data_IF_580066050063
#
_entry.id   IF_580066050063
#
_cell.length_a   1.000
_cell.length_b   1.000
_cell.length_c   1.000
_cell.angle_alpha   90.00
_cell.angle_beta   90.00
_cell.angle_gamma   90.00
#
_symmetry.space_group_name_H-M   'P 1'
#
loop_
_entity.id
_entity.type
_entity.pdbx_description
1 polymer ?
#
# COMPACT_ATOMS: atom_id res chain seq x y z
N UNK A 1 -16.58 22.49 0.73
CA UNK A 1 -16.62 21.10 1.11
C UNK A 1 -14.98 21.18 0.75
N UNK A 2 -13.76 20.44 1.66
CA UNK A 2 -12.72 20.11 1.06
C UNK A 2 -11.94 19.43 0.05
N UNK A 3 -11.55 19.17 -0.59
CA UNK A 3 -10.90 18.30 -2.04
C UNK A 3 -11.12 16.96 -1.72
N UNK A 4 -10.31 16.85 -0.25
CA UNK A 4 -10.94 15.68 0.09
C UNK A 4 -12.14 14.57 0.20
N UNK A 5 -12.55 15.33 0.94
CA UNK A 5 -14.05 14.85 1.48
C UNK A 5 -14.94 14.73 0.23
N UNK A 6 -14.90 15.67 -0.86
CA UNK A 6 -15.55 15.49 -2.01
C UNK A 6 -14.89 14.01 -2.60
N UNK A 7 -13.61 13.85 -2.69
CA UNK A 7 -13.66 12.52 -3.16
C UNK A 7 -13.66 11.36 -2.77
N UNK A 8 -13.89 11.70 -1.67
CA UNK A 8 -14.12 10.54 -0.39
C UNK A 8 -15.58 10.62 -0.89
N UNK A 9 -16.64 11.32 -0.56
CA UNK A 9 -18.29 11.26 -0.99
C UNK A 9 -18.16 10.40 -2.57
N UNK A 10 -17.54 10.99 -3.41
CA UNK A 10 -17.76 10.57 -4.72
C UNK A 10 -17.45 8.68 -4.59
N UNK A 11 -16.29 8.73 -3.88
CA UNK A 11 -15.73 6.95 -3.84
C UNK A 11 -16.98 6.12 -2.87
N UNK A 12 -17.07 6.55 -1.94
CA UNK A 12 -18.24 6.04 -1.02
C UNK A 12 -19.59 6.22 -1.92
N UNK A 13 -19.97 6.97 -2.49
CA UNK A 13 -21.38 7.00 -3.11
C UNK A 13 -20.73 6.05 -4.69
N UNK A 14 -20.08 5.91 -4.92
CA UNK A 14 -20.00 4.84 -6.47
C UNK A 14 -19.88 3.29 -5.70
N UNK A 15 -19.49 3.30 -4.30
CA UNK A 15 -19.32 1.93 -3.98
C UNK A 15 -20.58 1.03 -3.42
N UNK A 16 -21.29 2.12 -2.93
CA UNK A 16 -23.18 2.04 -2.10
C UNK A 16 -23.43 1.36 -3.60
N UNK A 17 -23.68 2.58 -4.63
CA UNK A 17 -24.61 2.32 -5.68
C UNK A 17 -24.17 1.40 -6.79
N UNK A 18 -22.61 1.15 -6.70
CA UNK A 18 -22.69 0.21 -7.85
C UNK A 18 -21.68 -0.54 -7.91
N UNK A 19 -20.76 -0.62 -6.44
CA UNK A 19 -19.65 -1.27 -6.24
C UNK A 19 -19.95 -3.02 -5.45
N UNK A 20 -19.62 -3.72 -5.44
CA UNK A 20 -19.34 -4.84 -4.47
C UNK A 20 -18.38 -4.60 -3.26
N UNK A 21 -18.79 -3.89 -1.56
CA UNK A 21 -18.40 -3.99 -0.74
C UNK A 21 -18.30 -5.23 0.33
N UNK A 22 -17.30 -5.94 0.70
CA UNK A 22 -17.26 -6.84 2.12
C UNK A 22 -17.59 -5.97 3.23
N UNK A 23 -17.94 -6.72 4.35
CA UNK A 23 -18.55 -6.65 5.44
C UNK A 23 -17.33 -5.45 5.85
N UNK A 24 -16.08 -5.70 6.22
CA UNK A 24 -14.86 -4.87 6.03
C UNK A 24 -14.38 -3.69 6.04
N UNK A 25 -14.57 -4.00 4.39
CA UNK A 25 -14.59 -2.31 3.12
C UNK A 25 -15.59 -1.02 3.67
N UNK A 26 -16.80 -2.00 4.19
CA UNK A 26 -17.94 -1.38 4.01
C UNK A 26 -17.74 -0.67 5.28
N UNK A 27 -17.60 -1.40 6.91
CA UNK A 27 -17.31 -0.60 8.17
C UNK A 27 -16.41 0.46 7.79
N UNK A 28 -15.03 0.14 7.23
CA UNK A 28 -13.88 1.25 7.01
C UNK A 28 -14.68 2.32 6.37
N UNK A 29 -14.93 2.13 5.21
CA UNK A 29 -15.27 3.15 4.68
C UNK A 29 -16.34 3.96 4.90
N UNK A 30 -17.26 3.87 5.94
CA UNK A 30 -18.41 4.37 6.45
C UNK A 30 -17.70 5.42 7.87
N UNK A 31 -17.06 5.00 8.32
CA UNK A 31 -16.57 5.23 9.63
C UNK A 31 -15.21 5.83 10.19
N UNK A 32 -14.86 6.24 8.60
CA UNK A 32 -13.57 6.84 8.59
C UNK A 32 -13.72 8.87 8.81
N UNK A 33 -12.39 8.66 9.71
CA UNK A 33 -12.43 10.32 10.30
C UNK A 33 -12.52 11.42 9.69
N UNK A 34 -12.37 12.53 10.04
CA UNK A 34 -12.14 13.60 9.41
C UNK A 34 -10.42 13.73 8.58
N UNK A 35 -9.68 12.92 10.01
CA UNK A 35 -8.59 13.11 9.60
C UNK A 35 -7.75 11.76 8.62
N UNK A 36 -8.71 10.70 8.81
CA UNK A 36 -8.55 9.85 7.72
C UNK A 36 -9.25 10.30 6.13
N UNK A 37 -10.02 10.81 6.15
CA UNK A 37 -10.57 11.55 4.81
C UNK A 37 -9.36 12.15 4.14
N UNK A 38 -8.85 13.39 5.06
CA UNK A 38 -8.01 14.56 4.96
C UNK A 38 -6.79 13.48 4.12
N UNK A 39 -5.87 12.98 4.97
CA UNK A 39 -4.67 11.90 5.15
C UNK A 39 -4.74 11.25 3.77
N UNK A 40 -6.08 10.67 3.38
CA UNK A 40 -6.31 9.16 2.59
C UNK A 40 -6.47 9.61 1.39
N UNK A 41 -7.05 10.57 0.94
CA UNK A 41 -7.95 11.21 0.08
C UNK A 41 -7.24 12.58 -1.06
N UNK A 42 -6.40 12.96 0.07
CA UNK A 42 -5.53 14.48 -0.43
C UNK A 42 -4.52 13.94 -1.37
N UNK A 43 -4.06 12.59 -1.70
CA UNK A 43 -3.02 12.50 -2.53
C UNK A 43 -4.44 12.07 -4.00
N UNK A 44 -3.14 12.70 -5.31
CA UNK A 44 -4.49 11.73 -6.42
C UNK A 44 -4.18 10.77 -6.69
N UNK A 45 -4.94 9.90 -7.46
CA UNK A 45 -4.73 8.76 -7.40
C UNK A 45 -3.50 7.97 -8.65
N UNK A 46 -3.19 8.73 -9.42
CA UNK A 46 -1.71 8.52 -9.45
C UNK A 46 -0.54 8.37 -9.36
N UNK A 47 -0.52 9.49 -8.10
CA UNK A 47 0.28 9.39 -6.57
C UNK A 47 0.13 7.90 -5.72
N UNK A 48 -1.12 7.63 -5.56
CA UNK A 48 -1.44 6.23 -4.62
C UNK A 48 -1.01 5.12 -5.52
N UNK A 49 -0.88 5.01 -6.65
CA UNK A 49 -0.36 4.07 -7.77
C UNK A 49 1.13 4.00 -7.80
N UNK A 50 1.42 5.25 -7.66
CA UNK A 50 3.01 5.16 -7.56
C UNK A 50 3.35 4.95 -6.64
N UNK A 51 2.93 5.24 -5.26
CA UNK A 51 3.53 4.60 -3.54
C UNK A 51 3.14 2.92 -3.65
N UNK A 52 1.76 2.63 -4.24
CA UNK A 52 1.79 1.12 -4.52
C UNK A 52 2.58 0.40 -5.21
N UNK A 53 3.50 0.64 -6.56
CA UNK A 53 4.06 0.11 -6.99
C UNK A 53 5.66 -0.02 -6.63
N UNK A 54 6.16 1.05 -6.03
CA UNK A 54 6.97 1.13 -5.07
C UNK A 54 7.05 0.66 -4.10
N UNK A 55 6.16 0.19 -3.42
CA UNK A 55 5.52 -1.33 -2.79
C UNK A 55 6.20 -2.13 -3.04
N UNK A 56 5.41 -2.64 -4.14
CA UNK A 56 5.39 -4.05 -4.65
C UNK A 56 6.93 -4.12 -5.51
N UNK A 57 7.60 -3.02 -5.49
CA UNK A 57 8.90 -3.24 -5.98
C UNK A 57 9.94 -3.46 -4.83
N UNK A 58 9.09 -2.87 -3.16
CA UNK A 58 10.11 -3.40 -2.06
C UNK A 58 9.94 -5.20 -1.74
N UNK A 59 8.30 -5.59 -1.76
CA UNK A 59 8.15 -6.51 -1.45
C UNK A 59 8.94 -7.65 -2.75
N UNK A 60 9.20 -7.64 -4.04
CA UNK A 60 9.64 -7.96 -5.03
C UNK A 60 11.22 -8.41 -4.62
N UNK A 61 11.90 -7.31 -3.92
CA UNK A 61 13.42 -7.12 -3.77
C UNK A 61 13.26 -7.51 -2.52
N UNK A 62 12.40 -7.74 -1.69
CA UNK A 62 12.53 -8.84 -0.15
C UNK A 62 12.66 -10.29 -0.20
N UNK A 63 11.34 -10.28 -1.35
CA UNK A 63 11.26 -11.57 -1.87
C UNK A 63 12.48 -12.41 -1.92
N UNK A 64 12.89 -11.59 -3.28
CA UNK A 64 13.87 -12.18 -4.15
C UNK A 64 15.09 -12.67 -2.96
N UNK A 65 15.33 -11.66 -2.08
CA UNK A 65 16.00 -12.03 -1.24
C UNK A 65 15.94 -13.08 -0.42
N UNK A 66 14.55 -12.85 0.05
CA UNK A 66 13.88 -14.45 0.72
C UNK A 66 14.48 -16.02 0.66
N UNK A 67 14.03 -15.54 -1.02
CA UNK A 67 14.33 -16.94 -1.50
C UNK A 67 15.96 -17.23 -2.08
N UNK A 68 16.66 -16.70 -2.04
CA UNK A 68 18.08 -16.54 -2.54
C UNK A 68 17.98 -16.97 -3.92
N UNK A 69 17.13 -16.32 -4.90
CA UNK A 69 16.61 -16.73 -6.28
C UNK A 69 17.92 -15.47 -6.72
N UNK A 70 19.37 -16.45 -6.77
CA UNK A 70 20.42 -15.86 -7.68
C UNK A 70 20.53 -14.06 -7.43
N UNK A 71 21.01 -13.86 -8.84
CA UNK A 71 21.32 -12.01 -8.02
C UNK A 71 19.74 -10.74 -8.34
N UNK A 72 18.61 -11.63 -8.53
CA UNK A 72 17.69 -10.80 -9.31
C UNK A 72 17.64 -9.48 -8.35
N UNK A 73 17.82 -9.91 -6.93
CA UNK A 73 17.77 -8.75 -5.91
C UNK A 73 18.29 -7.42 -6.33
N UNK A 74 19.51 -8.03 -6.82
CA UNK A 74 20.17 -6.42 -7.20
C UNK A 74 19.67 -5.70 -8.63
N UNK A 75 18.37 -6.35 -9.66
CA UNK A 75 18.22 -5.82 -10.66
C UNK A 75 17.32 -4.86 -9.89
N UNK A 76 16.01 -5.56 -8.61
CA UNK A 76 15.50 -4.41 -8.03
C UNK A 76 15.50 -3.98 -7.19
N UNK A 77 16.85 -3.72 -6.52
CA UNK A 77 17.71 -2.71 -5.91
C UNK A 77 17.86 -1.30 -6.82
N UNK A 78 18.78 -1.54 -7.85
CA UNK A 78 18.88 -0.52 -8.93
C UNK A 78 17.56 0.20 -9.34
N UNK A 79 15.97 -0.18 -9.18
CA UNK A 79 14.87 0.32 -9.25
C UNK A 79 14.43 1.05 -7.72
N UNK A 80 15.22 0.83 -7.23
CA UNK A 80 14.65 1.30 -5.67
C UNK A 80 15.91 2.43 -5.15
N UNK A 81 15.12 3.78 -5.24
CA UNK A 81 16.13 4.25 -4.00
C UNK A 81 17.02 4.11 -2.84
N UNK A 82 18.02 4.17 -2.29
CA UNK A 82 18.72 4.00 -1.48
C UNK A 82 17.93 3.88 -0.09
N UNK A 83 17.29 4.85 0.30
CA UNK A 83 16.78 4.68 1.92
C UNK A 83 15.84 3.71 1.90
N UNK A 84 15.05 3.36 0.10
CA UNK A 84 13.60 2.66 0.37
C UNK A 84 14.08 0.92 0.58
N UNK A 85 15.32 0.54 0.09
CA UNK A 85 15.98 -0.94 0.44
C UNK A 85 16.63 -0.72 1.85
N UNK A 86 16.68 -0.07 2.07
CA UNK A 86 17.85 -0.09 3.10
C UNK A 86 16.48 -0.03 4.88
N UNK A 87 15.51 1.12 4.75
CA UNK A 87 14.51 0.94 5.85
C UNK A 87 13.83 -0.62 5.26
N UNK A 88 13.66 -1.29 4.05
CA UNK A 88 12.91 -2.62 3.69
C UNK A 88 13.24 -3.45 4.29
N UNK A 89 14.84 -3.82 4.06
CA UNK A 89 15.87 -4.67 5.10
C UNK A 89 15.67 -4.46 6.46
N UNK A 90 16.20 -3.38 7.43
CA UNK A 90 16.09 -3.15 8.93
C UNK A 90 14.48 -3.59 8.80
N UNK A 91 13.52 -3.78 8.24
CA UNK A 91 12.23 -4.08 8.56
C UNK A 91 11.79 -5.98 9.03
N UNK A 92 13.01 -6.09 8.30
CA UNK A 92 13.14 -7.72 8.66
C UNK A 92 11.63 -8.10 8.36
N UNK A 93 11.55 -8.21 7.05
CA UNK A 93 10.48 -9.51 6.41
C UNK A 93 11.10 -10.68 6.68
N UNK A 94 9.63 -11.73 6.81
CA UNK A 94 10.08 -13.15 7.11
C UNK A 94 9.48 -13.69 5.53
N UNK A 95 8.20 -13.45 5.10
CA UNK A 95 7.18 -14.06 4.52
C UNK A 95 6.67 -13.01 3.36
N UNK A 96 6.66 -13.22 2.55
CA UNK A 96 6.13 -12.57 1.71
C UNK A 96 5.35 -13.45 0.50
N UNK A 97 4.15 -13.52 0.31
CA UNK A 97 3.08 -14.32 -0.65
C UNK A 97 3.38 -14.39 -2.10
N UNK A 98 3.68 -15.56 -2.57
CA UNK A 98 3.03 -15.32 -4.15
C UNK A 98 1.79 -15.21 -4.90
N UNK A 99 1.48 -15.19 -6.26
CA UNK A 99 0.56 -15.13 -6.91
C UNK A 99 0.06 -14.18 -7.27
N UNK A 100 0.25 -12.92 -6.69
CA UNK A 100 0.05 -11.97 -6.74
C UNK A 100 0.33 -10.70 -7.80
N UNK A 101 -0.46 -10.15 -8.64
CA UNK A 101 -0.14 -8.73 -9.47
C UNK A 101 0.68 -7.30 -8.49
N UNK A 102 1.53 -7.19 -9.16
CA UNK A 102 2.20 -5.85 -8.60
C UNK A 102 1.44 -5.00 -7.57
N UNK A 103 0.46 -4.64 -8.24
CA UNK A 103 -0.20 -3.56 -7.55
C UNK A 103 -0.97 -4.26 -6.17
N UNK A 104 -1.81 -5.68 -6.24
CA UNK A 104 -1.86 -6.38 -5.01
C UNK A 104 -0.72 -6.70 -4.17
N UNK A 105 0.06 -6.75 -4.65
CA UNK A 105 1.60 -7.00 -3.37
C UNK A 105 1.80 -5.40 -3.30
N UNK A 106 1.79 -4.67 -3.81
CA UNK A 106 2.20 -3.53 -2.59
C UNK A 106 0.74 -3.13 -1.85
N UNK A 107 -0.40 -3.59 -2.06
CA UNK A 107 -1.87 -3.58 -1.25
C UNK A 107 -1.38 -4.38 -0.04
N UNK A 108 -0.46 -5.55 0.26
CA UNK A 108 -0.42 -6.69 0.83
C UNK A 108 0.92 -5.70 1.56
N UNK A 109 2.01 -5.14 1.38
CA UNK A 109 2.63 -4.77 2.13
C UNK A 109 2.23 -3.86 2.93
N UNK A 110 0.95 -2.77 2.40
CA UNK A 110 0.44 -1.44 2.78
C UNK A 110 -0.47 -2.26 4.13
N UNK A 111 -1.03 -3.05 3.82
CA UNK A 111 -1.68 -3.53 4.46
C UNK A 111 -1.37 -4.95 6.04
N UNK A 112 0.20 -5.05 5.98
CA UNK A 112 0.71 -4.88 7.19
C UNK A 112 1.28 -4.45 8.39
N UNK A 113 0.96 -3.12 7.80
CA UNK A 113 1.47 -1.80 8.48
C UNK A 113 -0.14 -0.57 9.07
N UNK A 114 -1.03 -0.27 7.82
CA UNK A 114 -2.54 -0.08 8.04
C UNK A 114 -3.04 -0.55 6.85
N UNK A 115 -3.91 -1.94 7.43
CA UNK A 115 -5.26 -2.13 6.57
C UNK A 115 -5.97 -1.63 6.19
N UNK A 116 -6.51 -0.46 6.98
CA UNK A 116 -7.46 0.36 6.63
C UNK A 116 -7.19 1.11 5.80
N UNK A 117 -5.90 1.48 5.63
CA UNK A 117 -5.68 2.91 4.48
C UNK A 117 -5.13 1.63 3.04
N UNK A 118 -4.91 0.68 3.35
CA UNK A 118 -4.74 -0.51 1.81
C UNK A 118 -6.09 -0.64 1.57
N UNK A 119 -7.38 -1.07 2.20
CA UNK A 119 -8.59 -1.18 1.46
C UNK A 119 -8.78 0.25 1.49
N UNK A 120 -9.00 1.41 1.76
CA UNK A 120 -9.34 2.48 0.88
C UNK A 120 -8.60 2.54 -0.06
N UNK A 121 -7.54 2.41 -0.42
CA UNK A 121 -6.33 2.96 -1.59
C UNK A 121 -6.87 1.29 -2.59
N UNK A 122 -6.75 0.49 -2.36
CA UNK A 122 -7.70 -0.78 -3.35
C UNK A 122 -8.43 -0.34 -3.62
N UNK A 123 -10.07 0.39 -2.82
CA UNK A 123 -10.94 1.09 -3.51
C UNK A 123 -11.08 1.93 -4.30
N UNK A 124 -10.07 2.89 -3.97
CA UNK A 124 -9.21 4.06 -4.79
C UNK A 124 -8.49 3.58 -6.28
N UNK A 125 -7.90 2.80 -6.31
CA UNK A 125 -7.50 2.27 -7.38
C UNK A 125 -8.03 1.22 -8.41
N UNK A 126 -9.63 0.74 -7.51
CA UNK A 126 -10.44 -0.32 -8.77
C UNK A 126 -9.90 -1.83 -8.18
N UNK A 127 -9.13 -1.96 -7.13
CA UNK A 127 -8.17 -3.17 -7.33
C UNK A 127 -8.70 -4.06 -5.90
N UNK A 128 -9.22 -5.71 -6.15
CA UNK A 128 -9.26 -5.91 -4.76
C UNK A 128 -7.95 -6.14 -3.74
N UNK A 129 -8.69 -6.10 -2.22
CA UNK A 129 -7.33 -6.21 -1.54
C UNK A 129 -6.94 -7.60 -1.48
N UNK A 130 -5.85 -8.22 -1.40
CA UNK A 130 -5.67 -9.67 -1.49
C UNK A 130 -5.67 -10.27 0.17
N UNK A 131 -6.50 -11.62 0.62
CA UNK A 131 -6.21 -11.94 1.81
C UNK A 131 -4.50 -12.42 1.97
N UNK A 132 -3.83 -12.50 1.14
CA UNK A 132 -2.55 -12.91 1.40
C UNK A 132 -1.75 -11.58 2.57
N UNK A 133 -0.82 -12.40 3.04
CA UNK A 133 -0.23 -11.39 4.65
C UNK A 133 1.12 -11.30 4.23
N UNK A 134 1.65 -10.26 4.35
CA UNK A 134 3.20 -10.20 4.56
C UNK A 134 3.54 -10.29 6.06
N UNK A 135 4.62 -10.59 6.46
CA UNK A 135 5.05 -11.45 7.79
C UNK A 135 6.73 -10.03 8.19
N UNK A 136 6.58 -9.43 8.40
CA UNK A 136 7.58 -8.46 8.71
C UNK A 136 8.03 -8.19 10.52
N UNK A 137 9.58 -8.90 10.97
CA UNK A 137 9.90 -8.94 12.14
C UNK A 137 10.40 -7.19 13.02
N UNK A 138 9.96 -6.49 12.26
CA UNK A 138 10.34 -4.98 12.95
C UNK A 138 9.20 -4.01 11.59
N UNK A 139 7.99 -3.82 12.00
CA UNK A 139 6.70 -2.93 11.31
C UNK A 139 7.07 -1.50 11.41
N UNK A 140 7.75 -1.04 12.58
CA UNK A 140 8.20 0.26 12.81
C UNK A 140 9.21 0.59 11.67
N UNK A 141 10.42 0.11 10.73
CA UNK A 141 10.70 0.47 10.02
C UNK A 141 9.87 0.15 8.59
N UNK A 142 9.18 -0.67 8.60
CA UNK A 142 7.82 -0.51 7.41
C UNK A 142 7.31 0.67 7.83
N UNK A 143 6.54 1.11 8.64
CA UNK A 143 6.25 2.44 8.66
C UNK A 143 6.79 3.22 8.42
N UNK A 144 7.82 3.73 8.70
CA UNK A 144 8.71 4.67 8.61
C UNK A 144 8.99 4.91 7.08
N UNK A 145 9.40 3.88 6.31
CA UNK A 145 9.33 3.86 4.64
C UNK A 145 7.98 4.20 4.19
N UNK A 146 6.97 3.66 4.31
CA UNK A 146 5.64 4.31 3.58
C UNK A 146 5.61 5.27 4.21
N UNK A 147 5.65 5.82 5.34
CA UNK A 147 5.49 7.68 5.24
C UNK A 147 6.05 8.71 4.74
N UNK A 148 7.43 8.07 4.75
CA UNK A 148 8.63 8.86 3.81
C UNK A 148 8.02 8.50 2.02
N UNK A 149 7.51 7.40 1.91
CA UNK A 149 6.89 7.60 0.27
C UNK A 149 6.04 8.23 0.02
N UNK A 150 5.00 8.54 1.23
CA UNK A 150 3.93 8.84 0.58
C UNK A 150 4.10 10.33 1.16
N UNK A 151 4.81 11.16 1.89
CA UNK A 151 5.30 12.45 1.71
C UNK A 151 6.42 12.67 1.01
N UNK A 152 7.65 12.37 0.43
CA UNK A 152 8.26 12.63 -0.67
C UNK A 152 7.48 12.83 -1.95
N UNK A 153 6.16 12.08 -2.11
CA UNK A 153 4.87 12.57 -3.48
C UNK A 153 4.08 13.32 -3.15
N UNK A 154 4.33 13.99 -1.94
CA UNK A 154 3.12 15.21 -1.91
C UNK A 154 3.93 16.49 -2.59
N UNK A 155 5.20 16.86 -2.53
CA UNK A 155 5.33 17.89 -3.23
C UNK A 155 5.59 17.21 -5.30
#
# INVERSE_FOLDING_TARGET
MKKSKRHYYKILHYYLVKGFLNEEAFNIITELSDEEIVMWFSSSRTRVSKVIELLSLVAQYQRARLNYTGLDWLGYRKKLPQNYYLWSEAAFFREIPGGYTSQELGLIVLAAVNRRQAIVWSLRLGVKLPEGRVIVGRPEYLKSLIFGMIENNVK
#
